data_IF_658904525968
#
_entry.id   IF_658904525968
#
_cell.length_a   1.000
_cell.length_b   1.000
_cell.length_c   1.000
_cell.angle_alpha   90.00
_cell.angle_beta   90.00
_cell.angle_gamma   90.00
#
_symmetry.space_group_name_H-M   'P 1'
#
loop_
_entity.id
_entity.type
_entity.pdbx_description
1 polymer ?
#
# COMPACT_ATOMS: atom_id res chain seq x y z
N UNK A 1 -25.92 -12.92 -34.56
CA UNK A 1 -25.34 -12.41 -33.43
C UNK A 1 -25.38 -10.58 -33.56
N UNK A 2 -26.17 -10.29 -32.66
CA UNK A 2 -26.38 -8.62 -32.86
C UNK A 2 -24.70 -8.10 -32.05
N UNK A 3 -24.18 -7.23 -32.60
CA UNK A 3 -23.13 -6.35 -31.73
C UNK A 3 -23.98 -6.34 -30.20
N UNK A 4 -22.74 -6.37 -29.82
CA UNK A 4 -23.12 -6.10 -28.27
C UNK A 4 -22.72 -4.54 -28.22
N UNK A 5 -23.61 -4.02 -27.51
CA UNK A 5 -23.50 -2.18 -27.39
C UNK A 5 -22.40 -1.87 -26.02
N UNK A 6 -21.44 -1.42 -26.70
CA UNK A 6 -20.35 -1.16 -25.96
C UNK A 6 -21.12 0.02 -24.98
N UNK A 7 -20.81 0.08 -23.96
CA UNK A 7 -21.73 0.79 -22.55
C UNK A 7 -20.11 1.73 -22.44
N UNK A 8 -20.51 3.24 -22.79
CA UNK A 8 -19.36 4.20 -22.13
C UNK A 8 -18.93 4.40 -21.17
N UNK A 9 -17.40 3.93 -20.90
CA UNK A 9 -17.43 4.69 -19.37
C UNK A 9 -18.41 5.69 -18.75
N UNK A 10 -19.03 5.22 -17.77
CA UNK A 10 -19.48 6.55 -17.00
C UNK A 10 -18.65 6.60 -16.08
N UNK A 11 -17.69 8.55 -16.24
CA UNK A 11 -16.81 9.20 -15.44
C UNK A 11 -17.28 9.02 -14.43
N UNK A 12 -16.07 8.90 -13.05
CA UNK A 12 -16.37 9.01 -11.71
C UNK A 12 -16.81 10.43 -11.42
N UNK A 13 -17.47 10.71 -10.53
CA UNK A 13 -17.93 12.66 -10.54
C UNK A 13 -16.79 13.25 -9.88
N UNK A 14 -15.58 12.65 -9.36
CA UNK A 14 -14.11 13.68 -9.69
C UNK A 14 -13.73 13.20 -10.82
N UNK A 15 -13.65 12.72 -11.93
CA UNK A 15 -13.48 12.97 -13.03
C UNK A 15 -14.17 14.02 -14.27
N UNK A 16 -15.29 13.71 -13.93
CA UNK A 16 -16.54 15.04 -14.46
C UNK A 16 -15.83 16.02 -13.68
N UNK A 17 -16.30 16.36 -12.57
CA UNK A 17 -15.56 17.97 -12.36
C UNK A 17 -14.52 18.27 -12.91
N UNK A 18 -13.08 17.39 -13.16
CA UNK A 18 -11.99 17.40 -13.20
C UNK A 18 -12.09 18.58 -14.77
N UNK A 19 -12.97 17.13 -15.55
CA UNK A 19 -13.01 17.38 -17.40
C UNK A 19 -13.82 19.25 -17.15
N UNK A 20 -14.85 19.08 -16.43
CA UNK A 20 -15.58 20.52 -16.06
C UNK A 20 -14.45 21.70 -15.89
N UNK A 21 -13.53 21.53 -14.81
CA UNK A 21 -12.67 22.62 -14.79
C UNK A 21 -11.76 22.82 -15.68
N UNK A 22 -11.32 21.99 -16.53
CA UNK A 22 -10.27 22.24 -17.88
C UNK A 22 -11.08 22.59 -18.48
N UNK A 23 -12.25 22.24 -19.22
CA UNK A 23 -13.18 23.24 -19.71
C UNK A 23 -13.14 24.52 -20.04
N UNK A 24 -13.88 24.74 -18.24
CA UNK A 24 -14.01 26.15 -18.25
C UNK A 24 -12.59 27.00 -17.83
N UNK A 25 -11.36 26.56 -18.19
CA UNK A 25 -9.74 27.44 -18.26
C UNK A 25 -9.50 27.26 -19.54
N UNK A 26 -10.07 26.62 -20.67
CA UNK A 26 -9.92 26.37 -21.98
C UNK A 26 -10.35 27.43 -22.58
N UNK A 27 -11.74 27.26 -22.33
CA UNK A 27 -12.74 28.86 -22.52
C UNK A 27 -11.94 29.96 -22.40
N UNK A 28 -11.44 30.20 -20.71
CA UNK A 28 -10.97 31.53 -20.45
C UNK A 28 -9.68 31.79 -21.09
N UNK A 29 -8.83 30.83 -21.24
CA UNK A 29 -7.63 31.07 -22.29
C UNK A 29 -7.76 31.57 -23.95
N UNK A 30 -8.99 30.79 -24.41
CA UNK A 30 -9.29 31.08 -25.87
C UNK A 30 -9.80 32.97 -25.66
N UNK A 31 -10.72 33.51 -24.70
CA UNK A 31 -11.50 34.78 -24.41
C UNK A 31 -10.18 35.69 -24.03
N UNK A 32 -9.16 35.10 -22.95
CA UNK A 32 -8.32 36.17 -23.37
C UNK A 32 -7.06 36.58 -24.51
N UNK A 33 -6.74 35.14 -25.01
CA UNK A 33 -6.26 34.77 -26.88
C UNK A 33 -7.05 36.00 -27.61
N UNK A 34 -8.74 35.82 -27.97
CA UNK A 34 -9.26 36.76 -28.48
C UNK A 34 -9.02 38.32 -28.38
N UNK A 35 -8.72 38.31 -26.80
CA UNK A 35 -8.97 39.59 -26.51
C UNK A 35 -7.79 40.34 -26.69
N UNK A 36 -6.26 39.52 -26.72
CA UNK A 36 -5.40 40.17 -26.96
C UNK A 36 -4.54 40.27 -28.83
N UNK A 37 -5.65 39.67 -29.65
CA UNK A 37 -6.07 39.33 -30.92
C UNK A 37 -6.56 40.47 -31.69
N UNK A 38 -7.64 41.47 -30.89
CA UNK A 38 -8.47 42.45 -31.15
C UNK A 38 -9.63 41.38 -32.22
N UNK A 39 -10.07 39.86 -31.45
CA UNK A 39 -10.47 39.22 -32.14
C UNK A 39 -12.28 39.40 -31.36
N UNK A 40 -13.08 39.24 -31.80
CA UNK A 40 -14.68 39.92 -31.41
C UNK A 40 -15.07 38.25 -31.32
N UNK A 41 -16.05 38.45 -29.57
CA UNK A 41 -16.00 36.88 -29.47
C UNK A 41 -16.84 37.14 -28.60
N UNK A 42 -18.25 36.32 -28.43
CA UNK A 42 -19.64 36.43 -27.54
C UNK A 42 -18.93 35.78 -26.79
N UNK A 43 -19.18 35.71 -25.01
CA UNK A 43 -19.60 34.77 -24.27
C UNK A 43 -20.47 33.62 -24.63
N UNK A 44 -21.48 33.84 -25.27
CA UNK A 44 -22.72 32.33 -25.78
C UNK A 44 -21.75 31.78 -26.50
N UNK A 45 -20.84 32.13 -27.56
CA UNK A 45 -20.73 31.02 -28.37
C UNK A 45 -19.25 30.25 -28.31
N UNK A 46 -18.60 31.14 -27.13
CA UNK A 46 -17.27 30.23 -26.36
C UNK A 46 -17.92 29.50 -25.55
N UNK A 47 -18.95 29.48 -24.59
CA UNK A 47 -19.47 28.54 -24.06
C UNK A 47 -20.22 27.50 -24.68
N UNK A 48 -20.54 27.59 -25.73
CA UNK A 48 -21.45 26.62 -26.28
C UNK A 48 -20.47 25.62 -26.99
N UNK A 49 -18.95 26.46 -27.31
CA UNK A 49 -17.74 25.87 -28.00
C UNK A 49 -16.99 25.10 -27.11
N UNK A 50 -17.18 25.29 -26.23
CA UNK A 50 -16.46 24.38 -24.77
C UNK A 50 -17.30 23.79 -23.92
N UNK A 51 -18.71 23.38 -24.48
CA UNK A 51 -19.50 22.56 -23.07
C UNK A 51 -19.55 23.51 -21.85
N UNK A 52 -20.01 24.17 -21.81
CA UNK A 52 -19.45 25.36 -20.65
C UNK A 52 -20.78 26.06 -20.25
N UNK A 53 -21.25 26.24 -18.53
CA UNK A 53 -22.12 27.58 -18.73
C UNK A 53 -21.80 28.93 -18.93
N UNK A 54 -22.80 29.14 -19.64
CA UNK A 54 -22.78 30.73 -19.72
C UNK A 54 -22.44 31.61 -18.34
N UNK A 55 -23.50 31.33 -17.87
CA UNK A 55 -23.44 32.12 -16.17
C UNK A 55 -21.80 31.75 -15.70
N UNK A 56 -21.39 30.48 -15.64
CA UNK A 56 -20.12 30.00 -15.13
C UNK A 56 -18.87 30.90 -15.36
N UNK A 57 -18.59 30.93 -17.06
CA UNK A 57 -17.98 31.45 -17.77
C UNK A 57 -17.79 33.09 -17.37
N UNK A 58 -19.45 33.62 -17.72
CA UNK A 58 -19.23 34.92 -17.13
C UNK A 58 -19.20 35.77 -16.17
N UNK A 59 -19.08 34.95 -15.10
CA UNK A 59 -18.85 35.46 -13.66
C UNK A 59 -17.01 35.10 -13.53
N UNK A 60 -16.43 33.68 -14.14
CA UNK A 60 -15.12 33.75 -13.98
C UNK A 60 -14.14 35.11 -14.90
N UNK A 61 -14.89 35.06 -16.18
CA UNK A 61 -14.62 36.18 -16.72
C UNK A 61 -14.50 37.41 -16.37
N UNK A 62 -15.40 38.09 -15.41
CA UNK A 62 -15.58 38.97 -14.64
C UNK A 62 -14.70 39.08 -13.05
N UNK A 63 -13.87 37.82 -12.95
CA UNK A 63 -12.90 38.07 -11.86
C UNK A 63 -13.53 37.02 -10.37
N UNK A 64 -15.01 36.39 -10.43
CA UNK A 64 -15.50 35.98 -9.55
C UNK A 64 -14.34 35.12 -9.53
N UNK A 65 -13.97 34.28 -7.92
CA UNK A 65 -13.01 33.44 -7.37
C UNK A 65 -14.03 32.00 -6.93
N UNK A 66 -13.42 31.01 -7.76
CA UNK A 66 -13.67 29.46 -7.64
C UNK A 66 -14.13 29.57 -6.43
N UNK A 67 -15.00 28.53 -5.66
CA UNK A 67 -15.16 27.92 -4.56
C UNK A 67 -13.92 27.65 -3.78
N UNK A 68 -13.01 26.72 -4.61
CA UNK A 68 -11.60 26.61 -4.36
C UNK A 68 -10.89 27.39 -4.17
N UNK A 69 -10.78 28.86 -4.54
CA UNK A 69 -10.04 29.79 -4.50
C UNK A 69 -10.62 30.18 -3.24
N UNK A 70 -12.19 30.23 -3.23
CA UNK A 70 -11.99 31.23 -2.00
C UNK A 70 -12.41 30.62 -0.52
N UNK A 71 -12.13 29.21 -0.38
CA UNK A 71 -11.89 28.04 0.40
C UNK A 71 -10.15 27.93 0.60
N UNK A 72 -9.17 28.50 0.33
CA UNK A 72 -7.71 28.27 0.01
C UNK A 72 -7.28 29.10 1.56
N UNK A 73 -8.23 30.55 1.41
CA UNK A 73 -7.86 31.51 2.42
C UNK A 73 -8.34 30.72 3.84
N UNK A 74 -9.35 29.93 3.49
CA UNK A 74 -9.89 29.30 4.94
C UNK A 74 -9.60 28.04 5.37
N UNK A 75 -8.02 27.43 4.48
CA UNK A 75 -7.40 25.97 4.95
C UNK A 75 -6.67 26.43 6.08
N UNK A 76 -6.76 24.97 7.02
CA UNK A 76 -5.65 25.00 7.89
C UNK A 76 -4.24 24.92 7.80
N UNK A 77 -3.46 24.85 7.16
CA UNK A 77 -2.46 24.67 6.17
C UNK A 77 -2.39 26.34 5.31
N UNK A 78 -1.48 27.37 5.33
CA UNK A 78 -0.99 28.14 3.89
C UNK A 78 -1.22 27.05 2.92
N UNK A 79 -0.68 28.08 2.08
CA UNK A 79 -0.36 27.50 0.22
C UNK A 79 1.26 26.77 0.64
N UNK A 80 1.70 27.55 1.50
CA UNK A 80 3.14 27.47 1.45
C UNK A 80 3.63 26.10 1.97
N UNK A 81 2.76 26.24 3.65
CA UNK A 81 2.90 25.01 4.39
C UNK A 81 2.09 23.58 3.43
N UNK A 82 1.27 23.86 2.65
CA UNK A 82 0.60 22.44 2.01
C UNK A 82 1.88 22.31 1.14
N UNK A 83 2.51 23.31 0.50
CA UNK A 83 3.00 23.02 -0.46
C UNK A 83 4.70 22.24 -0.40
N UNK A 84 4.92 22.62 1.12
CA UNK A 84 6.09 22.01 1.94
C UNK A 84 5.51 20.25 1.96
N UNK A 85 4.74 20.43 2.32
CA UNK A 85 3.98 18.93 3.32
C UNK A 85 4.31 17.79 1.79
N UNK A 86 3.74 18.37 0.80
CA UNK A 86 3.55 17.92 -0.23
C UNK A 86 5.10 17.42 -1.07
N UNK A 87 6.35 18.48 -0.90
CA UNK A 87 7.34 18.01 -1.55
C UNK A 87 8.05 16.96 -0.22
N UNK A 88 7.44 17.22 1.51
CA UNK A 88 7.96 16.23 2.17
C UNK A 88 7.65 14.79 1.65
N UNK A 89 6.52 14.50 1.61
CA UNK A 89 5.68 13.33 1.36
C UNK A 89 6.55 12.35 0.17
N UNK A 90 6.68 13.05 -1.14
CA UNK A 90 7.21 12.96 -2.33
C UNK A 90 8.63 12.54 -2.25
N UNK A 91 9.78 13.22 -1.50
CA UNK A 91 10.84 13.41 -0.79
C UNK A 91 11.02 11.57 0.35
N UNK A 92 10.29 11.52 1.07
CA UNK A 92 10.40 10.06 1.75
C UNK A 92 9.98 9.37 0.90
N UNK A 93 8.97 9.28 0.00
CA UNK A 93 8.36 8.29 -0.70
C UNK A 93 9.57 7.98 -1.82
N UNK A 94 10.28 8.71 -1.88
CA UNK A 94 11.27 8.40 -2.76
C UNK A 94 12.24 7.75 -1.92
N UNK A 95 12.71 8.15 -0.64
CA UNK A 95 13.60 7.11 -0.10
C UNK A 95 13.54 5.78 0.66
N UNK A 96 11.27 5.27 -0.08
CA UNK A 96 11.53 4.68 0.32
C UNK A 96 10.90 4.14 2.25
N UNK A 97 10.38 5.63 2.63
CA UNK A 97 10.26 5.66 3.53
C UNK A 97 8.65 6.50 3.66
N UNK A 98 7.64 6.19 2.81
CA UNK A 98 6.60 6.87 2.50
C UNK A 98 5.06 7.07 3.57
N UNK A 99 4.66 8.27 3.99
CA UNK A 99 4.24 8.29 4.97
C UNK A 99 2.87 8.01 4.87
N UNK A 100 2.65 7.36 6.26
CA UNK A 100 0.91 6.79 6.27
C UNK A 100 0.01 8.18 6.42
N UNK A 101 -1.08 7.76 6.69
CA UNK A 101 -2.22 9.19 6.66
C UNK A 101 -2.46 9.54 8.19
N UNK A 102 -1.84 8.90 9.17
CA UNK A 102 -1.73 9.38 10.49
C UNK A 102 -0.30 9.93 10.34
N UNK A 103 0.56 9.71 10.09
CA UNK A 103 1.91 10.49 9.87
C UNK A 103 1.58 11.69 9.70
N UNK A 104 1.06 11.86 8.39
CA UNK A 104 0.80 12.90 7.86
C UNK A 104 -0.16 14.06 8.02
N UNK A 105 -1.23 13.60 9.01
CA UNK A 105 -2.10 14.01 10.01
C UNK A 105 -0.97 14.53 11.05
N UNK A 106 -0.30 13.89 11.72
CA UNK A 106 0.87 14.51 12.39
C UNK A 106 1.81 15.76 12.10
N UNK A 107 2.46 15.45 11.57
CA UNK A 107 2.67 16.23 10.65
C UNK A 107 2.37 18.07 10.54
N UNK A 108 0.69 17.52 10.36
CA UNK A 108 -0.26 18.93 9.89
C UNK A 108 -0.39 19.48 11.14
N UNK A 109 -0.70 18.52 12.26
CA UNK A 109 -0.86 19.30 13.45
C UNK A 109 0.24 19.77 14.26
N UNK A 110 1.59 19.23 13.92
CA UNK A 110 2.99 19.91 14.38
C UNK A 110 3.05 21.70 13.68
N UNK A 111 2.50 21.51 12.40
CA UNK A 111 2.67 22.95 12.03
C UNK A 111 1.63 24.01 12.32
N UNK A 112 0.04 23.07 12.34
CA UNK A 112 -0.68 24.14 12.74
C UNK A 112 -0.96 24.28 13.97
N UNK A 113 -0.46 23.65 15.19
CA UNK A 113 -0.47 24.15 16.40
C UNK A 113 -1.84 23.81 16.93
N UNK A 114 -2.62 22.83 16.43
CA UNK A 114 -4.28 22.50 16.60
C UNK A 114 -4.41 21.13 16.48
N UNK A 115 -5.71 20.44 17.04
CA UNK A 115 -6.05 19.04 16.10
C UNK A 115 -7.11 19.04 15.03
N UNK A 116 -6.21 18.15 14.08
CA UNK A 116 -6.60 17.87 12.55
C UNK A 116 -7.79 16.80 12.90
N UNK A 117 -9.00 17.74 12.04
CA UNK A 117 -9.83 17.14 11.53
C UNK A 117 -9.32 15.69 10.70
N UNK A 118 -9.98 14.10 11.10
CA UNK A 118 -9.54 13.29 10.73
C UNK A 118 -9.92 13.03 9.05
N UNK A 119 -10.61 13.57 8.39
CA UNK A 119 -10.83 13.59 7.29
C UNK A 119 -9.82 14.39 6.35
N UNK A 120 -9.15 15.31 6.90
CA UNK A 120 -8.39 16.35 6.60
C UNK A 120 -7.19 15.85 5.61
N UNK A 121 -6.62 14.81 5.91
CA UNK A 121 -5.69 13.96 5.17
C UNK A 121 -6.31 13.40 3.74
N UNK A 122 -7.55 13.06 3.94
CA UNK A 122 -8.03 12.59 2.53
C UNK A 122 -8.56 14.02 1.52
N UNK A 123 -9.16 15.17 2.42
CA UNK A 123 -9.24 16.22 1.32
C UNK A 123 -8.38 16.72 0.67
N UNK A 124 -7.20 17.09 2.01
CA UNK A 124 -5.43 17.53 1.73
C UNK A 124 -5.03 16.31 0.26
N UNK A 125 -5.17 15.21 0.09
CA UNK A 125 -4.59 14.30 -1.03
C UNK A 125 -5.36 14.22 -2.12
N UNK A 126 -6.57 14.69 -2.10
CA UNK A 126 -7.65 15.41 -3.59
C UNK A 126 -7.72 16.43 -4.01
N UNK A 127 -7.28 17.43 -3.13
CA UNK A 127 -6.58 18.98 -3.13
C UNK A 127 -5.37 18.62 -4.75
N UNK A 128 -4.06 17.82 -3.53
CA UNK A 128 -2.94 17.68 -4.42
C UNK A 128 -3.43 16.12 -5.27
N UNK A 129 -4.18 15.87 -5.77
CA UNK A 129 -4.62 14.88 -6.85
C UNK A 129 -3.45 14.42 -7.77
N UNK A 130 -3.04 16.13 -7.97
CA UNK A 130 -2.33 15.80 -9.74
C UNK A 130 -0.69 15.21 -9.20
N UNK A 131 -0.73 15.85 -7.67
CA UNK A 131 0.99 15.45 -7.42
C UNK A 131 1.17 13.89 -6.62
N UNK A 132 -0.18 13.77 -5.66
CA UNK A 132 0.39 12.77 -4.54
C UNK A 132 -0.81 11.45 -5.31
N UNK A 133 -0.91 10.32 -4.69
CA UNK A 133 -1.57 8.88 -5.06
C UNK A 133 -1.41 8.55 -3.88
N UNK A 134 -2.72 7.74 -3.41
CA UNK A 134 -2.43 7.09 -1.90
C UNK A 134 -1.90 5.40 -2.60
N UNK A 135 -0.92 4.90 -2.07
CA UNK A 135 -0.69 3.47 -2.78
C UNK A 135 -0.56 2.18 -1.44
N UNK A 136 -0.49 1.26 -1.37
CA UNK A 136 -0.54 0.17 -0.83
C UNK A 136 1.12 -0.12 -0.59
N UNK A 137 1.89 -0.08 0.59
CA UNK A 137 3.36 -0.54 0.64
C UNK A 137 3.38 -1.82 0.45
N UNK A 138 4.54 -2.04 -0.65
CA UNK A 138 4.89 -3.96 -0.26
C UNK A 138 6.05 -3.63 0.11
N UNK A 139 6.58 -4.79 1.31
CA UNK A 139 7.58 -5.29 1.92
C UNK A 139 8.35 -6.00 0.73
N UNK A 140 9.49 -6.20 -0.04
CA UNK A 140 10.41 -6.25 -0.57
C UNK A 140 11.28 -6.63 -0.17
N UNK A 141 11.77 -7.86 0.06
CA UNK A 141 13.52 -8.44 0.93
C UNK A 141 13.84 -8.45 -0.69
N UNK A 142 14.69 -7.13 -1.19
CA UNK A 142 15.74 -6.68 -2.13
C UNK A 142 16.69 -7.92 -2.33
N UNK A 143 17.56 -8.81 -1.27
CA UNK A 143 18.31 -9.38 -1.57
C UNK A 143 17.83 -10.65 -2.29
N UNK A 144 16.79 -11.66 -1.85
CA UNK A 144 16.04 -12.49 -2.25
C UNK A 144 15.16 -12.17 -3.92
N UNK A 145 15.28 -11.08 -4.48
CA UNK A 145 14.97 -11.21 -5.58
C UNK A 145 15.83 -11.06 -6.89
N UNK A 146 17.29 -10.44 -6.12
CA UNK A 146 18.54 -10.40 -7.06
C UNK A 146 19.28 -12.43 -7.09
N UNK A 147 18.45 -12.77 -6.24
CA UNK A 147 19.32 -14.31 -6.03
C UNK A 147 18.72 -15.04 -7.36
N UNK A 148 17.70 -14.92 -7.52
CA UNK A 148 16.62 -15.83 -8.15
C UNK A 148 17.41 -15.86 -9.73
N UNK A 149 17.99 -16.40 -10.27
CA UNK A 149 18.68 -16.74 -11.90
C UNK A 149 17.93 -18.16 -11.90
N UNK A 150 17.20 -17.70 -13.17
CA UNK A 150 16.02 -18.71 -13.55
C UNK A 150 16.58 -19.84 -13.94
N UNK A 151 18.08 -19.68 -14.48
CA UNK A 151 18.72 -20.87 -15.38
C UNK A 151 19.61 -22.22 -14.24
N UNK A 152 19.79 -21.09 -13.06
CA UNK A 152 21.12 -21.26 -12.05
C UNK A 152 19.77 -22.25 -11.20
N UNK A 153 18.38 -21.91 -11.19
CA UNK A 153 17.24 -22.28 -10.19
C UNK A 153 16.61 -24.07 -10.83
N UNK A 154 16.95 -23.74 -12.26
CA UNK A 154 16.83 -24.67 -13.10
C UNK A 154 17.42 -26.09 -13.08
N UNK A 155 18.92 -25.40 -13.45
CA UNK A 155 19.78 -26.31 -12.76
C UNK A 155 20.31 -27.02 -11.87
N UNK A 156 20.48 -26.90 -10.55
CA UNK A 156 20.08 -27.02 -9.27
C UNK A 156 19.00 -28.28 -9.10
N UNK A 157 17.56 -28.02 -9.53
CA UNK A 157 16.83 -28.72 -9.57
C UNK A 157 16.85 -29.95 -10.68
N UNK A 158 17.14 -29.83 -11.68
CA UNK A 158 17.55 -31.00 -12.79
C UNK A 158 18.37 -32.00 -11.58
N UNK A 159 19.74 -31.42 -11.53
CA UNK A 159 20.82 -32.10 -10.67
C UNK A 159 20.16 -33.23 -9.25
N UNK A 160 19.71 -31.99 -8.79
CA UNK A 160 19.09 -32.69 -7.42
C UNK A 160 17.96 -34.04 -7.68
N UNK A 161 16.90 -33.55 -8.94
CA UNK A 161 16.16 -34.65 -8.89
C UNK A 161 17.17 -36.38 -9.87
N UNK A 162 18.04 -36.00 -10.38
CA UNK A 162 18.50 -36.62 -11.04
C UNK A 162 19.21 -37.48 -9.92
N UNK A 163 20.26 -36.90 -8.67
CA UNK A 163 20.56 -37.18 -7.99
C UNK A 163 19.55 -38.51 -6.65
N UNK A 164 18.36 -38.39 -6.48
CA UNK A 164 17.49 -38.12 -5.69
C UNK A 164 16.81 -40.11 -6.60
N UNK A 165 16.48 -39.57 -7.47
CA UNK A 165 16.36 -40.76 -8.52
C UNK A 165 18.09 -41.81 -8.56
N UNK A 166 18.99 -41.54 -9.00
CA UNK A 166 20.41 -42.43 -8.54
C UNK A 166 20.25 -43.31 -7.45
N UNK A 167 20.24 -42.41 -6.29
CA UNK A 167 20.23 -42.79 -4.56
C UNK A 167 19.00 -43.57 -4.27
N UNK A 168 17.99 -43.32 -4.85
CA UNK A 168 16.89 -44.43 -4.87
C UNK A 168 16.28 -43.74 -3.54
N UNK A 169 16.14 -42.85 -3.28
CA UNK A 169 16.36 -42.17 -1.60
C UNK A 169 14.56 -41.69 -2.14
N UNK A 170 14.04 -42.47 -1.02
CA UNK A 170 12.35 -42.73 -0.87
C UNK A 170 12.21 -41.26 -0.11
N UNK A 171 10.77 -40.61 -1.06
CA UNK A 171 10.26 -39.53 -0.15
C UNK A 171 9.94 -39.78 1.11
N UNK A 172 9.99 -40.67 1.72
CA UNK A 172 9.87 -40.01 3.03
C UNK A 172 11.51 -39.97 4.03
N UNK A 173 12.07 -40.02 3.63
CA UNK A 173 13.72 -39.48 3.75
C UNK A 173 13.92 -38.22 3.43
N UNK A 174 13.37 -37.12 2.70
CA UNK A 174 13.33 -35.98 2.07
C UNK A 174 12.76 -34.91 2.65
N UNK A 175 13.22 -33.74 3.27
CA UNK A 175 12.77 -33.18 4.32
C UNK A 175 13.12 -31.64 3.95
N UNK A 176 12.54 -30.61 3.80
CA UNK A 176 12.07 -29.72 3.64
C UNK A 176 12.56 -28.97 5.13
N UNK A 177 13.33 -28.05 5.61
CA UNK A 177 13.30 -27.45 6.83
C UNK A 177 13.65 -26.06 6.33
N UNK A 178 13.13 -25.42 7.01
CA UNK A 178 12.62 -23.76 6.98
C UNK A 178 12.76 -22.90 7.92
N UNK A 179 13.38 -21.73 8.29
CA UNK A 179 13.44 -20.62 9.20
C UNK A 179 12.61 -19.33 9.19
N UNK A 180 11.74 -19.04 9.51
CA UNK A 180 10.32 -18.34 9.80
C UNK A 180 10.57 -17.66 10.99
N UNK A 181 11.69 -16.17 10.75
CA UNK A 181 11.24 -15.07 11.41
C UNK A 181 10.03 -14.39 11.68
N UNK A 182 9.27 -14.47 13.35
CA UNK A 182 8.13 -13.55 13.49
C UNK A 182 8.40 -12.85 14.30
N UNK A 183 8.30 -11.76 13.40
CA UNK A 183 8.49 -10.02 14.56
C UNK A 183 7.29 -9.86 15.55
N UNK A 184 7.48 -9.55 16.47
CA UNK A 184 6.54 -8.95 17.19
C UNK A 184 6.19 -7.80 17.51
N UNK A 185 5.04 -6.79 16.87
CA UNK A 185 4.51 -5.85 16.36
C UNK A 185 4.43 -5.34 14.90
N UNK A 186 3.06 -4.38 14.86
CA UNK A 186 2.52 -4.04 14.14
C UNK A 186 3.57 -3.06 12.58
N UNK A 187 3.76 -4.97 11.67
CA UNK A 187 4.39 -4.67 10.23
C UNK A 187 3.16 -5.17 9.36
N UNK A 188 2.10 -4.71 9.73
CA UNK A 188 0.97 -4.74 8.17
C UNK A 188 1.13 -4.03 7.17
N UNK A 189 0.34 -4.37 5.90
CA UNK A 189 0.74 -3.66 5.05
C UNK A 189 0.13 -2.20 4.99
N UNK A 190 0.84 -1.05 4.69
CA UNK A 190 0.17 0.28 5.23
C UNK A 190 -0.11 0.93 4.32
N UNK A 191 -1.20 1.70 4.26
CA UNK A 191 -1.77 2.82 3.33
C UNK A 191 -0.85 4.01 2.96
N UNK A 192 0.26 4.29 2.07
CA UNK A 192 0.74 5.45 2.16
C UNK A 192 0.40 6.34 1.31
N UNK A 193 0.62 7.66 1.66
CA UNK A 193 0.88 8.71 0.40
C UNK A 193 1.90 9.09 -0.36
N UNK A 194 2.06 8.68 -1.64
CA UNK A 194 3.36 9.04 -2.23
C UNK A 194 2.82 9.53 -3.65
N UNK A 195 3.95 10.78 -4.12
CA UNK A 195 4.20 11.26 -5.30
C UNK A 195 3.62 10.14 -6.61
N UNK A 196 2.65 10.91 -7.19
CA UNK A 196 2.09 10.31 -8.70
C UNK A 196 3.03 9.47 -9.59
N UNK A 197 3.83 10.12 -9.59
CA UNK A 197 4.93 9.57 -10.61
C UNK A 197 6.15 8.49 -9.99
N UNK A 198 5.91 8.11 -9.07
CA UNK A 198 6.72 7.47 -7.87
C UNK A 198 6.25 5.94 -8.03
N UNK A 199 6.87 4.89 -9.06
CA UNK A 199 6.39 3.06 -9.52
C UNK A 199 6.28 2.01 -8.37
N UNK A 200 7.29 2.72 -7.08
CA UNK A 200 7.60 1.87 -5.78
C UNK A 200 7.45 2.09 -4.69
N UNK A 201 6.63 1.65 -3.46
CA UNK A 201 6.65 2.14 -2.68
C UNK A 201 7.05 0.95 -1.41
N UNK A 202 7.96 1.32 -1.00
CA UNK A 202 8.71 0.54 0.10
C UNK A 202 8.59 1.04 1.36
N UNK A 203 8.82 0.28 2.52
CA UNK A 203 8.52 1.00 3.91
C UNK A 203 9.73 0.30 4.38
N UNK A 204 11.26 1.02 4.94
CA UNK A 204 11.42 0.76 5.77
C UNK A 204 11.56 1.34 7.15
N UNK A 205 10.88 0.45 8.00
CA UNK A 205 10.46 0.62 9.18
C UNK A 205 11.55 0.08 10.67
N UNK A 206 11.69 0.85 11.48
CA UNK A 206 12.70 0.44 12.89
C UNK A 206 11.57 0.81 13.78
N UNK A 207 11.01 -0.37 14.63
CA UNK A 207 10.53 -0.23 16.09
C UNK A 207 10.28 -1.62 16.31
N UNK A 208 10.81 -2.09 18.01
CA UNK A 208 11.03 -3.36 18.33
C UNK A 208 11.59 -4.57 17.32
N UNK A 209 12.79 -4.82 17.86
CA UNK A 209 13.43 -6.14 17.43
C UNK A 209 13.60 -7.34 17.92
N UNK A 210 12.34 -7.39 19.02
CA UNK A 210 11.65 -8.96 19.39
C UNK A 210 10.98 -9.96 18.12
N UNK A 211 11.73 -11.25 18.23
CA UNK A 211 11.87 -12.06 17.14
C UNK A 211 11.56 -13.39 17.64
N UNK A 212 10.34 -13.83 17.58
CA UNK A 212 10.50 -15.41 17.74
C UNK A 212 10.84 -15.92 16.41
N UNK A 213 11.99 -16.92 16.05
CA UNK A 213 11.92 -17.35 15.15
C UNK A 213 11.24 -19.21 15.20
N UNK A 214 10.76 -19.64 14.58
CA UNK A 214 9.93 -20.71 14.19
C UNK A 214 11.24 -21.54 13.17
N UNK A 215 11.27 -22.59 13.51
CA UNK A 215 11.72 -24.07 12.59
C UNK A 215 10.79 -24.59 12.05
N UNK A 216 10.44 -24.92 10.83
CA UNK A 216 9.55 -26.02 10.72
C UNK A 216 10.16 -26.88 9.37
N UNK A 217 10.25 -28.35 9.73
CA UNK A 217 10.36 -29.32 8.62
C UNK A 217 9.31 -29.96 8.20
N UNK A 218 9.13 -30.10 6.70
CA UNK A 218 7.86 -30.91 6.28
C UNK A 218 8.77 -32.11 5.60
N UNK A 219 7.85 -33.36 5.70
CA UNK A 219 8.53 -34.26 5.03
C UNK A 219 8.02 -34.12 3.42
N UNK A 220 8.44 -34.89 2.58
CA UNK A 220 8.10 -35.01 0.88
C UNK A 220 6.65 -36.17 1.08
N UNK A 221 6.96 -37.03 2.23
CA UNK A 221 5.23 -38.05 1.97
C UNK A 221 3.85 -37.23 2.73
N UNK A 222 4.41 -36.02 2.69
CA UNK A 222 3.10 -35.04 3.70
C UNK A 222 3.16 -34.91 5.03
N UNK A 223 3.83 -36.08 5.60
CA UNK A 223 4.52 -35.54 7.04
C UNK A 223 5.05 -34.39 7.43
N UNK A 224 4.67 -33.92 8.59
CA UNK A 224 5.57 -32.54 9.35
C UNK A 224 6.22 -32.73 10.38
N UNK A 225 7.32 -32.62 11.12
CA UNK A 225 7.76 -32.16 12.33
C UNK A 225 6.96 -31.57 13.17
N UNK A 226 6.95 -31.39 14.23
CA UNK A 226 6.25 -30.56 14.92
C UNK A 226 7.49 -29.33 15.09
N UNK A 227 6.72 -28.07 15.17
CA UNK A 227 7.81 -26.89 14.65
C UNK A 227 8.21 -26.46 15.92
N UNK A 228 9.61 -25.89 16.20
CA UNK A 228 10.17 -25.46 17.11
C UNK A 228 10.26 -23.90 17.15
N UNK A 229 9.57 -23.01 17.87
CA UNK A 229 9.70 -22.16 18.34
C UNK A 229 11.08 -21.50 19.37
N UNK A 230 11.81 -20.37 19.20
CA UNK A 230 12.67 -20.16 19.26
C UNK A 230 12.23 -18.77 19.86
N UNK A 231 12.21 -18.17 20.77
CA UNK A 231 12.37 -16.85 22.12
C UNK A 231 13.38 -16.13 21.77
N UNK A 232 13.54 -14.94 21.53
CA UNK A 232 14.94 -14.33 21.57
C UNK A 232 14.82 -13.89 23.51
N UNK A 233 15.77 -14.34 24.42
CA UNK A 233 15.67 -14.22 25.95
C UNK A 233 16.81 -14.48 26.38
N UNK A 234 17.40 -14.10 27.63
CA UNK A 234 18.70 -14.38 28.56
C UNK A 234 17.89 -15.15 29.68
N UNK A 235 16.55 -15.25 30.14
CA UNK A 235 15.93 -15.76 31.02
C UNK A 235 14.65 -16.77 30.56
N UNK A 236 13.83 -17.61 30.81
CA UNK A 236 12.81 -18.20 30.41
C UNK A 236 11.86 -17.74 31.55
N UNK A 237 10.96 -16.48 30.24
CA UNK A 237 9.83 -16.40 31.62
C UNK A 237 8.49 -17.52 31.62
N UNK A 238 8.26 -17.84 32.91
CA UNK A 238 7.20 -18.43 32.69
C UNK A 238 5.91 -18.69 32.17
N UNK A 239 5.54 -17.43 32.29
CA UNK A 239 4.35 -17.08 31.16
C UNK A 239 4.30 -17.69 29.54
N UNK A 240 4.90 -17.95 28.96
CA UNK A 240 5.11 -18.62 28.13
C UNK A 240 4.51 -19.90 27.67
N UNK A 241 4.81 -20.84 29.17
CA UNK A 241 4.26 -21.82 29.60
C UNK A 241 2.83 -22.15 30.62
N UNK A 242 2.38 -21.23 30.61
CA UNK A 242 0.97 -21.27 31.63
C UNK A 242 0.32 -21.19 30.87
N UNK A 243 -0.11 -22.61 30.21
CA UNK A 243 -1.52 -23.04 29.86
C UNK A 243 -1.37 -24.42 30.67
N UNK A 244 -1.79 -25.45 31.72
CA UNK A 244 -1.45 -26.62 32.13
C UNK A 244 -2.40 -27.65 31.62
N UNK A 245 -1.76 -28.80 30.81
CA UNK A 245 -1.62 -30.02 31.20
C UNK A 245 -3.73 -30.77 30.96
N UNK A 246 -3.25 -31.51 29.52
CA UNK A 246 -4.37 -32.32 29.38
C UNK A 246 -3.71 -33.20 28.54
N UNK A 247 -2.25 -34.02 28.09
CA UNK A 247 -1.99 -35.47 27.55
C UNK A 247 -0.53 -35.08 27.10
N UNK A 248 0.11 -36.49 28.06
CA UNK A 248 0.83 -37.28 27.68
C UNK A 248 3.03 -36.29 27.97
N UNK A 249 3.23 -36.51 28.80
CA UNK A 249 4.39 -36.20 29.44
C UNK A 249 5.55 -37.29 28.12
N UNK A 250 5.82 -37.04 26.79
CA UNK A 250 6.78 -37.32 26.47
C UNK A 250 7.47 -36.33 25.45
N UNK A 251 8.15 -35.28 26.04
CA UNK A 251 9.33 -35.29 25.07
C UNK A 251 10.23 -33.88 26.21
N UNK A 252 10.53 -33.55 27.23
CA UNK A 252 10.77 -32.86 28.01
C UNK A 252 12.40 -32.86 27.92
N UNK A 253 13.05 -31.69 26.51
CA UNK A 253 14.37 -31.60 26.36
C UNK A 253 14.74 -30.01 26.68
N UNK A 254 15.60 -30.27 27.22
CA UNK A 254 16.28 -29.12 27.54
C UNK A 254 16.86 -27.82 26.80
N UNK A 255 16.52 -27.97 25.71
CA UNK A 255 17.14 -27.23 24.31
C UNK A 255 15.62 -26.65 23.45
N UNK A 256 14.59 -26.96 23.32
CA UNK A 256 13.67 -26.26 22.83
C UNK A 256 12.01 -26.83 22.90
N UNK A 257 11.15 -25.68 22.86
CA UNK A 257 9.34 -26.19 22.95
C UNK A 257 8.59 -26.63 21.34
N UNK A 258 8.12 -27.50 22.01
CA UNK A 258 7.19 -28.01 20.98
C UNK A 258 5.63 -28.00 20.81
N UNK A 259 5.31 -27.47 20.14
CA UNK A 259 3.83 -27.32 20.76
C UNK A 259 3.17 -27.27 19.40
N UNK A 260 2.17 -28.62 19.07
CA UNK A 260 1.51 -29.26 18.28
C UNK A 260 0.11 -28.35 18.01
N UNK A 261 0.28 -27.65 16.55
CA UNK A 261 -0.50 -26.84 16.32
C UNK A 261 -1.59 -27.08 15.72
N UNK A 262 -2.03 -28.69 15.26
CA UNK A 262 -3.14 -29.41 14.64
C UNK A 262 -4.44 -29.65 15.53
N UNK A 263 -4.31 -29.47 16.50
CA UNK A 263 -5.73 -29.38 17.66
C UNK A 263 -6.48 -28.18 17.85
N UNK A 264 -5.86 -26.71 17.55
CA UNK A 264 -6.03 -25.77 17.88
C UNK A 264 -6.92 -24.63 16.65
N UNK A 265 -7.03 -25.82 15.80
CA UNK A 265 -8.10 -25.32 14.35
C UNK A 265 -8.75 -26.45 14.70
N UNK A 266 -10.17 -26.65 14.97
CA UNK A 266 -11.20 -27.20 15.03
C UNK A 266 -12.24 -27.73 13.79
N UNK A 267 -12.12 -28.87 13.68
CA UNK A 267 -13.46 -28.97 12.33
C UNK A 267 -14.19 -28.03 12.33
N UNK A 268 -14.48 -27.35 11.41
CA UNK A 268 -16.00 -27.26 10.52
C UNK A 268 -14.99 -26.56 8.95
N UNK A 269 -15.31 -27.35 7.78
CA UNK A 269 -15.07 -27.05 6.57
C UNK A 269 -15.49 -28.96 5.84
N UNK A 270 -16.54 -28.86 5.62
CA UNK A 270 -16.98 -30.09 4.84
C UNK A 270 -17.04 -29.60 3.53
N UNK A 271 -15.71 -30.45 2.64
CA UNK A 271 -15.60 -30.42 0.68
C UNK A 271 -16.73 -30.67 0.80
N UNK A 272 -17.80 -29.95 0.06
CA UNK A 272 -18.69 -30.65 -1.15
C UNK A 272 -17.66 -30.32 -2.18
N UNK A 273 -18.00 -31.85 -2.71
CA UNK A 273 -17.34 -31.73 -4.63
C UNK A 273 -17.38 -30.36 -5.32
#
# INVERSE_FOLDING_TARGET
>A
MAPKSQTCPTLSRHEESRLKARRLEAAMAFMKQCRANGTLFTIHNVALRYGVSRTTLQHRWNGRKTRQEANEERQLLNRDEENALVEWIIFWGGKGMPLNAHSVRAIAMAICGQDVWKHWVERFKDRHSQRLKSTWTKAIDHSRAKALNPNIVCDFFLKLIAEVQGSKISASNIYNADEKGIQFGDYGQSKALVGRSQKTTRVIGNTSREMATVIECVCADGSSITPMVIFKGKRLSKYYFAQDTEMGDRCLRRKGVTCDWKKEMGASGKLRR
#
